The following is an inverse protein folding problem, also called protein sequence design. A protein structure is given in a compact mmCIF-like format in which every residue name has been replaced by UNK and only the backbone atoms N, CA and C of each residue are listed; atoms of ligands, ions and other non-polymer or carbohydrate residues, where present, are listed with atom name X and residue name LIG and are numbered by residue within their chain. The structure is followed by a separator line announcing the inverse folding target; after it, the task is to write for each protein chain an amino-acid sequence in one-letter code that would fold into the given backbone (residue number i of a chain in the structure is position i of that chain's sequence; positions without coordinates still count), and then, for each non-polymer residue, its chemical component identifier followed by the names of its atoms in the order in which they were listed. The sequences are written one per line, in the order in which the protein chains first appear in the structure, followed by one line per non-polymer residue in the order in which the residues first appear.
data_IF_157574612616
#
_entry.id   IF_157574612616
#
_cell.length_a   1.000
_cell.length_b   1.000
_cell.length_c   1.000
_cell.angle_alpha   90.00
_cell.angle_beta   90.00
_cell.angle_gamma   90.00
#
_symmetry.space_group_name_H-M   'P 1'
#
loop_
_entity.id
_entity.type
_entity.pdbx_description
1 polymer ?
#
# COMPACT_ATOMS: atom_id res chain seq x y z
N UNK A 1 19.21 -36.78 -84.57
CA UNK A 1 18.51 -38.26 -84.39
C UNK A 1 17.10 -38.29 -84.47
N UNK A 2 16.50 -39.21 -84.81
CA UNK A 2 15.24 -39.52 -84.95
C UNK A 2 14.43 -39.69 -83.79
N UNK A 3 12.98 -39.31 -83.92
CA UNK A 3 12.01 -39.59 -82.94
C UNK A 3 12.46 -41.16 -82.31
N UNK A 4 12.58 -42.23 -83.15
CA UNK A 4 12.63 -43.67 -82.63
C UNK A 4 13.10 -43.87 -81.73
N UNK A 5 14.78 -43.16 -82.40
CA UNK A 5 15.78 -43.26 -81.54
C UNK A 5 15.94 -42.91 -80.56
N UNK A 6 15.55 -41.74 -80.09
CA UNK A 6 15.15 -41.44 -78.88
C UNK A 6 14.32 -42.13 -77.77
N UNK A 7 13.41 -42.50 -78.24
CA UNK A 7 12.50 -43.78 -77.34
C UNK A 7 12.80 -45.11 -77.22
N UNK A 8 14.12 -45.38 -78.18
CA UNK A 8 14.68 -46.69 -77.83
C UNK A 8 15.78 -46.61 -76.72
N UNK A 9 16.21 -45.33 -77.03
CA UNK A 9 17.41 -44.62 -75.72
C UNK A 9 16.73 -44.36 -73.91
N UNK A 10 15.77 -43.55 -74.39
CA UNK A 10 14.70 -43.31 -73.14
C UNK A 10 14.29 -44.26 -72.04
N UNK A 11 13.89 -45.98 -73.38
CA UNK A 11 13.71 -47.42 -72.33
C UNK A 11 14.81 -47.91 -72.35
N UNK A 12 15.83 -47.92 -73.00
CA UNK A 12 17.30 -48.07 -72.26
C UNK A 12 17.70 -47.74 -71.06
N UNK A 13 17.79 -46.54 -70.53
CA UNK A 13 17.67 -45.89 -69.06
C UNK A 13 17.01 -46.10 -68.70
N UNK A 14 15.55 -46.24 -68.65
CA UNK A 14 14.35 -45.97 -67.89
C UNK A 14 14.52 -46.59 -66.56
N UNK A 15 15.34 -47.71 -66.27
CA UNK A 15 15.36 -48.75 -65.09
C UNK A 15 17.04 -49.16 -65.13
N UNK A 16 17.99 -48.09 -65.46
CA UNK A 16 19.07 -47.93 -65.13
C UNK A 16 19.32 -47.61 -63.62
N UNK A 17 20.08 -48.33 -62.45
CA UNK A 17 19.90 -48.02 -61.25
C UNK A 17 20.52 -46.25 -61.14
N UNK A 18 21.80 -46.12 -61.61
CA UNK A 18 22.40 -44.78 -62.00
C UNK A 18 21.54 -43.40 -62.03
N UNK A 19 20.18 -43.35 -62.76
CA UNK A 19 19.42 -42.17 -63.40
C UNK A 19 18.32 -42.19 -62.31
N UNK A 20 18.40 -43.25 -61.21
CA UNK A 20 17.12 -43.20 -60.50
C UNK A 20 16.30 -44.52 -60.54
N UNK A 21 16.70 -45.54 -60.81
CA UNK A 21 15.90 -47.12 -60.29
C UNK A 21 16.61 -47.74 -59.08
N UNK A 22 17.61 -47.25 -58.46
CA UNK A 22 18.49 -48.18 -57.01
C UNK A 22 18.50 -46.81 -56.01
N UNK A 23 18.10 -46.65 -54.69
CA UNK A 23 18.28 -45.79 -53.65
C UNK A 23 19.53 -45.59 -53.18
N UNK A 24 20.93 -46.55 -53.85
CA UNK A 24 21.76 -46.58 -52.75
C UNK A 24 22.79 -45.82 -53.60
N UNK A 25 23.54 -45.31 -54.81
CA UNK A 25 24.34 -45.10 -55.20
C UNK A 25 24.12 -43.99 -56.39
N UNK A 26 23.04 -42.87 -55.88
CA UNK A 26 22.74 -41.69 -56.90
C UNK A 26 23.85 -40.65 -57.18
N UNK A 27 24.93 -41.30 -58.36
CA UNK A 27 25.65 -39.83 -58.55
C UNK A 27 24.89 -39.09 -60.08
N UNK A 28 24.14 -38.85 -60.18
CA UNK A 28 23.31 -38.05 -61.20
C UNK A 28 24.70 -37.05 -62.16
N UNK A 29 25.35 -36.26 -61.49
CA UNK A 29 25.98 -35.75 -62.57
C UNK A 29 27.06 -36.30 -63.63
N UNK A 30 27.87 -37.40 -63.01
CA UNK A 30 28.58 -38.23 -63.58
C UNK A 30 27.34 -39.04 -65.03
N UNK A 31 26.35 -39.75 -64.20
CA UNK A 31 25.06 -40.36 -65.08
C UNK A 31 24.56 -39.12 -66.04
N UNK A 32 24.34 -38.04 -66.01
CA UNK A 32 23.61 -37.48 -66.86
C UNK A 32 24.67 -36.99 -67.99
N UNK A 33 26.01 -36.76 -67.48
CA UNK A 33 27.06 -36.38 -68.63
C UNK A 33 26.97 -37.59 -69.48
N UNK A 34 27.58 -38.90 -69.17
CA UNK A 34 27.32 -39.94 -70.36
C UNK A 34 26.15 -39.75 -71.13
N UNK A 35 25.05 -39.59 -70.68
CA UNK A 35 23.60 -39.66 -71.31
C UNK A 35 23.81 -38.43 -72.52
N UNK A 36 24.22 -37.66 -71.66
CA UNK A 36 24.62 -36.50 -72.77
C UNK A 36 25.60 -36.22 -74.03
N UNK A 37 26.78 -37.00 -73.59
CA UNK A 37 27.67 -37.60 -74.57
C UNK A 37 27.12 -38.39 -75.77
N UNK A 38 26.51 -39.46 -75.26
CA UNK A 38 25.67 -40.47 -76.00
C UNK A 38 24.89 -39.81 -76.95
N UNK A 39 23.72 -38.76 -76.94
CA UNK A 39 22.72 -37.99 -77.32
C UNK A 39 23.60 -37.18 -78.17
N UNK A 40 24.95 -36.84 -78.30
CA UNK A 40 25.38 -36.30 -79.13
C UNK A 40 25.37 -34.59 -78.72
N UNK A 41 25.17 -34.40 -77.71
CA UNK A 41 24.73 -32.97 -76.82
C UNK A 41 26.69 -32.60 -76.36
N UNK A 42 27.32 -31.31 -76.52
CA UNK A 42 28.34 -31.15 -76.32
C UNK A 42 28.12 -30.32 -75.15
N UNK A 43 28.10 -31.68 -74.00
CA UNK A 43 28.08 -31.29 -72.30
C UNK A 43 29.21 -30.03 -71.88
N UNK A 44 29.18 -28.81 -72.72
CA UNK A 44 30.23 -27.58 -72.02
C UNK A 44 29.94 -27.53 -71.09
N UNK A 45 30.18 -27.63 -70.10
CA UNK A 45 30.06 -26.59 -68.92
C UNK A 45 28.56 -26.80 -67.68
N UNK A 46 28.47 -27.57 -67.54
CA UNK A 46 27.71 -27.80 -66.09
C UNK A 46 28.86 -27.43 -65.31
N UNK A 47 29.05 -26.55 -64.89
CA UNK A 47 29.89 -25.82 -63.69
C UNK A 47 29.61 -26.21 -62.68
N UNK A 48 30.50 -27.13 -61.93
CA UNK A 48 30.52 -27.62 -60.34
C UNK A 48 29.99 -26.22 -60.00
N UNK A 49 28.90 -26.08 -59.36
CA UNK A 49 28.81 -25.28 -58.09
C UNK A 49 29.37 -25.95 -56.62
N UNK A 50 30.46 -25.63 -56.83
CA UNK A 50 31.12 -25.64 -55.59
C UNK A 50 30.51 -24.45 -54.24
N UNK A 51 29.47 -25.18 -53.62
CA UNK A 51 29.35 -24.54 -52.73
C UNK A 51 30.55 -24.25 -50.93
N UNK A 52 31.48 -23.55 -50.86
CA UNK A 52 32.22 -23.11 -50.01
C UNK A 52 31.69 -23.67 -48.84
N UNK A 53 32.96 -23.78 -47.46
CA UNK A 53 32.01 -24.55 -46.43
C UNK A 53 31.89 -22.92 -45.34
N UNK A 54 32.11 -21.72 -46.15
CA UNK A 54 31.75 -20.33 -45.77
C UNK A 54 30.27 -20.37 -46.09
N UNK A 55 30.15 -20.58 -47.46
CA UNK A 55 28.37 -20.46 -48.02
C UNK A 55 27.24 -21.09 -47.03
N UNK A 56 28.01 -22.62 -46.31
CA UNK A 56 26.96 -23.09 -45.53
C UNK A 56 27.32 -22.49 -43.98
N UNK A 57 27.87 -21.73 -43.99
CA UNK A 57 28.35 -21.37 -42.11
C UNK A 57 27.54 -20.10 -42.76
N UNK A 58 27.41 -19.32 -43.57
CA UNK A 58 26.65 -17.97 -43.98
C UNK A 58 24.66 -18.29 -43.82
N UNK A 59 24.96 -19.40 -44.69
CA UNK A 59 23.44 -19.95 -44.51
C UNK A 59 22.61 -20.33 -43.24
N UNK A 60 23.80 -21.06 -42.39
CA UNK A 60 23.18 -21.49 -41.11
C UNK A 60 24.04 -20.37 -39.87
N UNK A 61 24.00 -19.63 -40.25
CA UNK A 61 24.57 -18.20 -39.54
C UNK A 61 22.80 -17.38 -39.49
N UNK A 62 22.62 -17.24 -41.09
CA UNK A 62 21.17 -16.47 -41.04
C UNK A 62 19.89 -17.02 -40.46
N UNK A 63 19.88 -18.58 -40.50
CA UNK A 63 18.66 -19.46 -40.30
C UNK A 63 19.16 -19.38 -38.50
N UNK A 64 19.92 -19.88 -37.96
CA UNK A 64 20.20 -19.98 -36.54
C UNK A 64 20.16 -18.23 -35.88
N UNK A 65 19.86 -17.14 -36.65
CA UNK A 65 20.26 -15.96 -35.65
C UNK A 65 18.41 -15.76 -35.70
N UNK A 66 17.63 -16.11 -36.06
CA UNK A 66 16.33 -15.69 -36.54
C UNK A 66 15.23 -17.21 -35.64
N UNK A 67 16.04 -17.80 -35.78
CA UNK A 67 15.13 -18.77 -35.27
C UNK A 67 15.35 -19.22 -33.72
N UNK A 68 16.53 -19.07 -33.20
CA UNK A 68 16.87 -19.36 -31.90
C UNK A 68 17.34 -18.26 -31.17
N UNK A 69 17.74 -17.21 -31.77
CA UNK A 69 18.24 -16.28 -31.16
C UNK A 69 17.29 -15.25 -30.48
N UNK A 70 15.84 -14.90 -31.24
CA UNK A 70 14.80 -14.76 -30.61
C UNK A 70 13.63 -15.35 -29.70
N UNK A 71 13.38 -16.26 -29.62
CA UNK A 71 12.64 -17.09 -28.21
C UNK A 71 14.12 -17.06 -27.47
N UNK A 72 15.18 -17.37 -27.28
CA UNK A 72 16.18 -17.02 -26.47
C UNK A 72 16.34 -15.59 -26.00
N UNK A 73 16.19 -15.09 -26.88
CA UNK A 73 16.11 -13.56 -25.82
C UNK A 73 14.88 -13.20 -25.47
N UNK A 74 14.00 -13.45 -25.58
CA UNK A 74 12.29 -13.27 -25.25
C UNK A 74 12.43 -14.68 -23.80
N UNK A 75 12.53 -15.24 -23.81
CA UNK A 75 12.99 -16.36 -22.47
C UNK A 75 13.89 -15.88 -21.59
N UNK A 76 14.85 -15.25 -22.06
CA UNK A 76 15.91 -14.70 -21.23
C UNK A 76 15.60 -13.71 -20.45
N UNK A 77 14.78 -12.43 -21.31
CA UNK A 77 13.90 -11.36 -20.51
C UNK A 77 13.54 -11.99 -19.69
N UNK A 78 12.19 -12.46 -20.20
CA UNK A 78 11.27 -13.14 -19.18
C UNK A 78 11.89 -14.07 -17.93
N UNK A 79 13.22 -14.31 -17.83
CA UNK A 79 13.54 -14.72 -16.46
C UNK A 79 14.70 -13.63 -16.22
N UNK A 80 14.86 -13.01 -16.18
CA UNK A 80 15.57 -11.84 -16.19
C UNK A 80 14.24 -10.99 -15.57
N UNK A 81 13.31 -10.83 -16.01
CA UNK A 81 11.89 -10.00 -15.24
C UNK A 81 11.45 -11.21 -14.29
N UNK A 82 11.46 -12.40 -14.43
CA UNK A 82 11.44 -13.10 -13.72
C UNK A 82 12.02 -13.32 -12.21
N UNK A 83 13.31 -13.57 -12.10
CA UNK A 83 14.50 -13.18 -11.50
C UNK A 83 14.73 -12.19 -10.83
N UNK A 84 14.90 -10.94 -11.62
CA UNK A 84 14.67 -9.51 -11.29
C UNK A 84 13.13 -9.06 -10.43
N UNK A 85 12.45 -9.92 -10.70
CA UNK A 85 11.11 -10.07 -10.17
C UNK A 85 11.41 -10.98 -8.87
N UNK A 86 12.02 -11.65 -8.75
CA UNK A 86 12.33 -12.50 -7.51
C UNK A 86 12.90 -11.61 -6.32
N UNK A 87 13.66 -10.72 -6.49
CA UNK A 87 14.49 -9.93 -5.42
C UNK A 87 13.56 -8.75 -5.27
N UNK A 88 12.70 -8.08 -6.57
CA UNK A 88 11.87 -6.98 -5.75
C UNK A 88 10.50 -7.39 -5.40
N UNK A 89 9.83 -8.39 -5.33
CA UNK A 89 8.82 -8.96 -5.16
C UNK A 89 8.72 -9.27 -3.73
N UNK A 90 9.79 -9.60 -3.24
CA UNK A 90 10.41 -10.00 -1.65
C UNK A 90 10.34 -8.63 -0.66
N UNK A 91 10.93 -7.49 -1.82
CA UNK A 91 10.96 -5.94 -0.78
C UNK A 91 9.04 -5.10 -1.54
N UNK A 92 8.73 -5.55 -2.64
CA UNK A 92 7.27 -5.06 -2.33
C UNK A 92 6.49 -4.82 -1.65
N UNK A 93 6.52 -5.81 -0.72
CA UNK A 93 5.40 -6.22 0.33
C UNK A 93 5.99 -5.41 1.71
N UNK A 94 6.63 -4.84 1.72
CA UNK A 94 7.60 -4.01 2.86
C UNK A 94 7.50 -2.80 2.00
N UNK A 95 7.27 -2.34 1.06
CA UNK A 95 7.60 -0.89 0.38
C UNK A 95 6.57 0.06 1.01
N UNK A 96 7.01 1.39 1.47
CA UNK A 96 6.57 2.40 1.79
C UNK A 96 5.96 3.48 0.72
N UNK A 97 5.50 4.39 1.22
CA UNK A 97 5.16 5.25 -0.03
C UNK A 97 6.44 5.79 -0.27
N UNK A 98 6.44 6.04 -1.49
CA UNK A 98 7.99 6.94 -2.08
C UNK A 98 9.11 5.85 -2.40
N UNK A 99 8.82 4.57 -1.66
CA UNK A 99 9.35 3.31 -2.72
C UNK A 99 9.08 3.22 -4.35
N UNK A 100 10.61 2.94 -4.56
CA UNK A 100 10.56 2.63 -6.03
C UNK A 100 9.45 1.62 -6.04
N UNK A 101 9.15 0.36 -5.66
CA UNK A 101 8.34 -0.83 -5.72
C UNK A 101 6.67 -0.54 -5.15
N UNK A 102 6.27 0.52 -4.43
CA UNK A 102 4.99 0.97 -4.19
C UNK A 102 4.17 1.14 -4.90
N UNK A 103 4.06 1.34 -6.26
CA UNK A 103 3.13 1.37 -7.46
C UNK A 103 2.92 -0.26 -7.37
N UNK A 104 4.24 -0.69 -7.63
CA UNK A 104 4.07 -2.70 -7.92
C UNK A 104 2.98 -2.72 -7.30
N UNK A 105 3.17 -2.64 -5.41
CA UNK A 105 2.02 -2.85 -4.04
C UNK A 105 0.68 -2.57 -4.48
N UNK A 106 0.56 -1.75 -5.02
CA UNK A 106 -0.52 -0.92 -5.07
C UNK A 106 -1.30 -1.51 -6.00
N UNK A 107 -1.00 -2.03 -7.58
CA UNK A 107 -1.19 -2.98 -8.40
C UNK A 107 -1.71 -4.32 -8.30
N UNK A 108 -0.90 -4.79 -7.03
CA UNK A 108 -1.27 -6.03 -6.69
C UNK A 108 -2.64 -6.08 -6.05
N UNK A 109 -2.72 -4.85 -5.04
CA UNK A 109 -4.08 -5.05 -4.25
C UNK A 109 -5.12 -4.87 -5.17
N UNK A 110 -5.23 -3.96 -6.71
CA UNK A 110 -6.23 -4.10 -6.79
C UNK A 110 -6.40 -4.94 -7.70
N UNK A 111 -5.20 -6.01 -8.45
CA UNK A 111 -5.73 -6.96 -8.75
C UNK A 111 -6.65 -7.65 -7.90
N UNK A 112 -6.22 -7.66 -6.53
CA UNK A 112 -7.28 -8.52 -5.28
C UNK A 112 -8.74 -8.03 -5.02
N UNK A 113 -8.88 -6.76 -5.31
CA UNK A 113 -10.10 -6.08 -5.37
C UNK A 113 -10.62 -6.77 -6.32
N UNK A 114 -9.99 -6.50 -7.68
CA UNK A 114 -10.94 -6.62 -8.67
C UNK A 114 -11.42 -8.24 -9.14
N UNK A 115 -10.64 -9.10 -8.39
CA UNK A 115 -10.79 -10.80 -8.20
C UNK A 115 -11.84 -11.14 -6.56
N UNK A 116 -12.51 -9.73 -5.83
CA UNK A 116 -13.05 -10.00 -4.51
C UNK A 116 -14.37 -9.96 -5.57
N UNK A 117 -15.37 -11.20 -5.61
CA UNK A 117 -16.30 -10.75 -6.14
C UNK A 117 -17.81 -9.84 -5.30
N UNK A 118 -17.46 -10.30 -4.03
CA UNK A 118 -18.80 -10.17 -3.20
C UNK A 118 -18.08 -8.73 -1.92
N UNK A 119 -19.19 -8.05 -1.69
CA UNK A 119 -18.99 -6.86 -1.00
C UNK A 119 -18.28 -6.88 0.38
N UNK A 120 -18.73 -8.40 0.90
CA UNK A 120 -17.79 -8.67 2.16
C UNK A 120 -16.45 -9.30 1.72
N UNK A 121 -15.99 -9.32 0.47
CA UNK A 121 -14.92 -9.83 0.33
C UNK A 121 -13.63 -8.79 0.08
N UNK A 122 -14.63 -7.50 -0.88
CA UNK A 122 -14.21 -6.54 -0.84
C UNK A 122 -13.64 -5.86 0.98
N UNK A 123 -14.46 -5.58 1.25
CA UNK A 123 -14.40 -5.20 2.30
C UNK A 123 -13.22 -5.88 3.58
N UNK A 124 -12.78 -6.85 3.36
CA UNK A 124 -12.35 -8.02 4.11
C UNK A 124 -11.05 -7.42 3.66
N UNK A 125 -10.52 -7.17 2.22
CA UNK A 125 -9.69 -6.97 1.85
C UNK A 125 -9.02 -5.27 2.03
N UNK A 126 -10.02 -4.05 2.10
CA UNK A 126 -10.26 -3.25 2.36
C UNK A 126 -9.04 -2.96 3.66
N UNK A 127 -9.72 -3.63 4.54
CA UNK A 127 -10.27 -3.77 6.15
C UNK A 127 -7.87 -4.19 6.08
N UNK A 128 -7.77 -5.17 5.80
CA UNK A 128 -6.33 -6.12 5.41
C UNK A 128 -5.37 -4.46 4.83
N UNK A 129 -5.63 -4.04 3.75
CA UNK A 129 -5.10 -2.97 3.35
C UNK A 129 -5.02 -1.24 4.01
N UNK A 130 -6.10 -1.42 4.73
CA UNK A 130 -5.68 0.05 6.07
C UNK A 130 -5.14 -0.60 7.29
N UNK A 131 -4.68 -1.70 7.30
CA UNK A 131 -3.85 -2.27 8.38
C UNK A 131 -2.59 -2.29 7.81
N UNK A 132 -2.49 -2.57 6.81
CA UNK A 132 -0.62 -2.34 5.97
C UNK A 132 -0.45 -1.07 5.87
N UNK A 133 -1.52 0.20 5.83
CA UNK A 133 -1.40 1.24 6.09
C UNK A 133 -0.46 2.12 7.51
N UNK A 134 -1.38 1.37 8.67
CA UNK A 134 -0.94 1.77 9.67
C UNK A 134 0.34 1.48 9.86
N UNK A 135 0.67 0.36 9.43
CA UNK A 135 2.56 -0.64 9.50
C UNK A 135 3.37 0.71 9.14
N UNK A 136 2.70 1.22 7.58
CA UNK A 136 3.57 2.06 6.61
C UNK A 136 3.65 3.16 7.67
N UNK A 137 2.86 3.80 8.01
CA UNK A 137 3.19 4.89 9.14
C UNK A 137 4.39 5.16 10.20
N UNK A 138 4.33 3.41 10.58
CA UNK A 138 5.21 3.58 11.44
C UNK A 138 6.75 2.68 11.05
N UNK A 139 6.68 2.59 9.66
CA UNK A 139 7.83 2.14 8.67
C UNK A 139 8.84 2.80 8.26
N UNK A 140 7.89 4.10 7.85
CA UNK A 140 8.51 5.43 7.33
C UNK A 140 10.16 6.15 8.20
N UNK A 141 11.06 6.24 7.48
CA UNK A 141 12.10 6.49 8.31
C UNK A 141 12.03 7.85 7.89
N UNK A 142 12.44 8.81 9.28
CA UNK A 142 12.80 10.30 9.04
C UNK A 142 11.15 10.59 9.26
N UNK A 143 11.07 11.62 9.99
CA UNK A 143 9.70 12.33 9.92
C UNK A 143 9.13 13.16 8.64
N UNK A 144 9.86 12.42 7.81
CA UNK A 144 9.08 13.21 6.33
C UNK A 144 7.20 13.04 6.36
N UNK A 145 6.83 13.99 6.93
CA UNK A 145 5.08 14.48 6.64
C UNK A 145 4.90 14.39 5.19
N UNK A 146 5.64 14.48 4.57
CA UNK A 146 4.84 14.45 2.74
C UNK A 146 4.64 12.46 2.96
N UNK A 147 4.95 11.94 3.35
CA UNK A 147 5.19 10.44 3.43
C UNK A 147 4.18 9.77 4.44
N UNK A 148 4.37 9.77 5.42
CA UNK A 148 3.28 9.81 6.36
C UNK A 148 1.83 10.32 6.30
N UNK A 149 1.27 11.21 5.62
CA UNK A 149 0.23 12.07 4.95
C UNK A 149 -0.10 11.13 4.04
N UNK A 150 0.74 10.49 3.11
CA UNK A 150 0.08 10.01 2.12
C UNK A 150 0.09 8.02 2.45
N UNK A 151 0.89 8.01 3.59
CA UNK A 151 0.14 6.47 4.17
C UNK A 151 -1.13 7.08 4.68
N UNK A 152 -1.38 8.38 6.10
CA UNK A 152 -2.85 8.60 6.26
C UNK A 152 -3.89 8.85 5.35
N UNK A 153 -3.68 9.45 4.04
CA UNK A 153 -4.61 9.41 3.15
C UNK A 153 -5.30 8.01 2.64
N UNK A 154 -4.39 7.32 2.22
CA UNK A 154 -4.61 6.22 2.03
C UNK A 154 -5.45 5.00 2.52
N UNK A 155 -4.56 5.13 3.97
CA UNK A 155 -5.64 4.32 5.51
C UNK A 155 -6.87 4.83 4.74
N UNK A 156 -7.29 6.32 5.31
CA UNK A 156 -8.55 7.12 5.52
C UNK A 156 -9.29 6.51 4.65
N UNK A 157 -8.75 6.47 2.75
CA UNK A 157 -9.91 5.60 1.57
C UNK A 157 -10.22 4.48 2.22
N UNK A 158 -9.47 3.40 2.45
CA UNK A 158 -9.54 2.55 2.35
C UNK A 158 -10.36 2.09 3.67
N UNK A 159 -10.35 3.02 4.80
CA UNK A 159 -11.67 3.19 6.19
C UNK A 159 -12.59 2.95 4.70
N UNK A 160 -12.98 4.62 4.37
CA UNK A 160 -14.02 5.21 3.90
C UNK A 160 -14.63 3.68 3.21
N UNK A 161 -13.54 3.28 2.03
CA UNK A 161 -14.12 1.85 1.78
C UNK A 161 -14.88 0.96 2.00
N UNK A 162 -14.46 0.54 3.32
CA UNK A 162 -14.70 -0.35 3.92
C UNK A 162 -16.20 -0.17 4.75
N UNK A 163 -16.34 1.04 5.43
CA UNK A 163 -17.62 1.78 5.30
C UNK A 163 -18.92 1.44 4.22
N UNK A 164 -18.43 1.91 3.23
CA UNK A 164 -18.70 2.40 2.13
C UNK A 164 -19.86 0.29 1.90
N UNK A 165 -18.95 -0.20 1.82
CA UNK A 165 -19.17 -2.16 1.25
C UNK A 165 -19.93 -2.29 2.44
N UNK A 166 -19.89 -1.84 3.59
CA UNK A 166 -20.58 -2.30 5.03
C UNK A 166 -22.31 -1.84 4.63
N UNK A 167 -22.39 -0.59 4.14
CA UNK A 167 -23.32 0.02 4.04
C UNK A 167 -23.93 -0.52 3.09
N UNK A 168 -23.66 -0.68 1.81
CA UNK A 168 -23.99 -1.66 0.36
C UNK A 168 -24.53 -3.05 0.71
N UNK A 169 -23.93 -3.89 1.39
CA UNK A 169 -23.97 -5.21 2.44
C UNK A 169 -25.47 -5.10 3.49
N UNK A 170 -25.03 -4.04 3.69
CA UNK A 170 -26.63 -3.72 4.47
C UNK A 170 -28.00 -3.56 4.18
N UNK A 171 -27.76 -3.34 3.02
CA UNK A 171 -29.13 -3.02 2.35
C UNK A 171 -29.49 -4.55 1.33
N UNK A 172 -28.46 -5.25 0.90
CA UNK A 172 -28.74 -6.14 0.15
C UNK A 172 -28.87 -7.50 1.17
N UNK A 173 -27.98 -7.80 2.20
CA UNK A 173 -28.26 -8.76 3.13
C UNK A 173 -27.88 -8.56 4.25
N UNK A 174 -28.28 -8.73 5.10
CA UNK A 174 -28.92 -8.08 6.47
C UNK A 174 -27.96 -9.28 7.41
N UNK A 175 -27.83 -10.38 6.85
CA UNK A 175 -27.07 -11.35 7.77
C UNK A 175 -25.32 -11.48 7.64
N UNK A 176 -25.22 -11.13 6.55
CA UNK A 176 -23.94 -10.81 5.67
C UNK A 176 -23.19 -10.17 6.22
N UNK A 177 -24.49 -8.52 6.19
CA UNK A 177 -24.18 -7.09 7.17
C UNK A 177 -23.69 -7.48 8.17
N UNK A 178 -24.08 -8.39 9.28
CA UNK A 178 -23.98 -8.51 10.15
C UNK A 178 -21.82 -8.97 10.84
N UNK A 179 -22.08 -10.09 9.68
CA UNK A 179 -20.73 -10.79 10.05
C UNK A 179 -19.47 -9.97 9.29
N UNK A 180 -20.11 -9.53 8.12
CA UNK A 180 -18.94 -8.46 8.06
C UNK A 180 -18.55 -6.89 8.89
N UNK A 181 -19.99 -6.26 9.68
CA UNK A 181 -19.92 -5.39 11.07
C UNK A 181 -19.20 -6.09 11.91
N UNK A 182 -19.20 -7.19 12.40
CA UNK A 182 -18.27 -7.63 13.61
C UNK A 182 -16.78 -7.85 12.82
N UNK A 183 -16.55 -8.36 12.09
CA UNK A 183 -15.10 -8.11 11.00
C UNK A 183 -14.63 -6.62 11.54
N UNK A 184 -15.47 -5.79 10.96
CA UNK A 184 -14.91 -4.36 10.62
C UNK A 184 -15.21 -3.73 12.30
N UNK A 185 -15.90 -3.82 13.06
CA UNK A 185 -16.06 -3.69 14.55
C UNK A 185 -14.48 -3.95 15.52
N UNK A 186 -14.05 -5.26 15.29
CA UNK A 186 -12.94 -5.97 15.79
C UNK A 186 -11.66 -5.29 15.25
N UNK A 187 -11.36 -5.09 13.62
CA UNK A 187 -10.46 -4.15 13.11
C UNK A 187 -10.36 -2.71 13.33
N UNK A 188 -11.49 -2.01 13.57
CA UNK A 188 -11.60 -0.88 13.79
C UNK A 188 -11.01 -0.76 15.47
N UNK A 189 -11.45 -1.28 15.97
CA UNK A 189 -10.76 -1.24 17.68
C UNK A 189 -9.19 -1.50 18.00
N UNK A 190 -8.80 -2.76 17.11
CA UNK A 190 -7.15 -2.58 17.08
C UNK A 190 -6.91 -1.42 16.25
N UNK A 191 -7.63 -0.90 15.56
CA UNK A 191 -6.32 0.38 15.01
C UNK A 191 -6.53 1.74 15.69
N UNK A 192 -7.73 1.66 16.42
CA UNK A 192 -7.84 2.50 17.49
C UNK A 192 -6.89 2.80 18.49
N UNK A 193 -6.84 0.89 18.82
CA UNK A 193 -5.60 0.95 20.25
C UNK A 193 -4.09 1.42 19.48
N UNK A 194 -3.82 1.47 18.59
CA UNK A 194 -2.60 1.45 17.58
C UNK A 194 -2.50 3.18 17.31
N UNK A 195 -3.25 3.34 16.70
CA UNK A 195 -3.63 5.02 16.80
C UNK A 195 -3.71 6.22 17.97
N UNK A 196 -4.13 5.63 18.93
CA UNK A 196 -4.22 6.34 20.36
C UNK A 196 -2.84 6.29 20.91
N UNK A 197 -1.91 5.59 20.62
CA UNK A 197 -0.99 5.30 21.42
C UNK A 197 0.16 6.76 20.49
N UNK A 198 0.28 7.03 19.06
CA UNK A 198 0.82 7.72 18.67
C UNK A 198 0.44 8.90 18.22
N UNK A 199 -0.17 9.70 18.92
CA UNK A 199 -1.68 10.56 18.97
C UNK A 199 -0.53 12.29 18.97
N UNK A 200 1.03 12.11 19.95
CA UNK A 200 1.31 12.95 20.21
C UNK A 200 1.83 14.10 18.57
N UNK A 201 1.41 15.54 18.58
CA UNK A 201 1.35 16.15 17.17
C UNK A 201 1.61 16.27 16.44
N UNK A 202 0.23 14.86 15.71
CA UNK A 202 0.33 14.47 14.04
C UNK A 202 -1.27 15.10 13.57
N UNK A 203 -1.51 16.30 13.11
CA UNK A 203 -3.37 16.18 12.89
C UNK A 203 -3.25 15.20 12.26
N UNK A 204 -2.85 14.47 11.06
CA UNK A 204 -3.21 13.94 10.33
C UNK A 204 -3.80 12.19 10.90
N UNK A 205 -3.15 11.94 12.30
CA UNK A 205 -3.31 10.66 12.85
C UNK A 205 -4.81 11.01 13.51
N UNK A 206 -5.02 12.24 13.35
CA UNK A 206 -6.62 12.55 14.35
C UNK A 206 -7.37 11.78 12.82
N UNK A 207 -7.33 12.46 12.11
CA UNK A 207 -8.31 12.18 10.88
C UNK A 207 -8.23 10.59 10.64
N UNK A 208 -7.15 9.96 10.70
CA UNK A 208 -6.72 8.30 10.56
C UNK A 208 -7.72 7.80 11.18
N UNK A 209 -8.41 8.57 13.21
CA UNK A 209 -9.04 8.15 13.63
C UNK A 209 -10.42 8.56 13.70
N UNK A 210 -10.84 9.31 13.33
CA UNK A 210 -12.13 9.10 12.68
C UNK A 210 -12.74 8.98 11.72
N UNK A 211 -11.94 8.54 10.67
CA UNK A 211 -12.24 7.25 9.88
C UNK A 211 -12.31 5.62 10.46
N UNK A 212 -11.54 5.40 11.68
CA UNK A 212 -11.61 4.52 12.40
C UNK A 212 -13.08 4.07 13.33
N UNK A 213 -13.10 5.37 13.74
CA UNK A 213 -14.29 5.96 15.06
C UNK A 213 -16.11 5.65 13.52
N UNK A 214 -15.92 6.52 12.68
CA UNK A 214 -16.69 6.00 11.91
C UNK A 214 -17.25 4.61 11.31
N UNK A 215 -16.18 3.71 11.24
CA UNK A 215 -16.34 2.63 10.51
C UNK A 215 -16.82 1.71 12.20
N UNK A 216 -16.22 1.92 13.05
CA UNK A 216 -16.78 1.18 14.44
C UNK A 216 -18.56 1.76 14.94
N UNK A 217 -18.59 3.16 14.52
CA UNK A 217 -19.88 3.16 14.58
C UNK A 217 -21.13 2.63 13.47
N UNK A 218 -20.76 2.81 12.03
CA UNK A 218 -21.59 1.84 11.47
C UNK A 218 -21.30 0.50 11.67
N UNK A 219 -20.43 -0.04 12.23
CA UNK A 219 -20.41 -1.42 12.10
C UNK A 219 -21.37 -1.66 13.83
N UNK A 220 -20.72 -1.14 14.57
CA UNK A 220 -21.94 -1.32 15.90
C UNK A 220 -23.54 -1.04 15.59
N UNK A 221 -23.82 0.43 14.98
CA UNK A 221 -25.45 -0.06 14.68
C UNK A 221 -25.90 -0.80 13.84
N UNK A 222 -25.19 -1.65 12.98
CA UNK A 222 -25.52 -2.93 11.98
C UNK A 222 -26.00 -4.03 12.95
N UNK A 223 -24.88 -4.09 14.10
CA UNK A 223 -24.60 -5.48 15.21
C UNK A 223 -26.02 -4.77 15.90
N UNK A 224 -26.28 -3.71 16.33
CA UNK A 224 -27.30 -3.10 17.25
C UNK A 224 -28.48 -3.29 16.67
N UNK A 225 -28.82 -2.97 15.62
CA UNK A 225 -30.01 -3.13 15.08
C UNK A 225 -30.27 -5.10 14.65
N UNK A 226 -29.74 -5.15 14.30
CA UNK A 226 -29.61 -6.62 14.11
C UNK A 226 -29.82 -7.67 15.21
N UNK A 227 -29.58 -7.18 16.25
CA UNK A 227 -29.88 -7.97 17.74
C UNK A 227 -30.78 -6.95 18.22
N UNK A 228 -31.41 -5.89 17.74
CA UNK A 228 -32.86 -5.04 18.43
C UNK A 228 -33.87 -6.23 17.13
N UNK A 229 -33.64 -6.77 16.11
CA UNK A 229 -34.62 -7.17 15.30
C UNK A 229 -34.57 -8.77 15.54
N UNK A 230 -33.61 -9.40 15.58
CA UNK A 230 -33.15 -10.69 16.00
C UNK A 230 -33.69 -11.39 17.11
N UNK A 231 -33.36 -10.70 18.37
CA UNK A 231 -33.21 -11.44 20.12
C UNK A 231 -31.66 -12.36 19.70
N UNK A 232 -31.02 -12.56 18.87
CA UNK A 232 -29.65 -13.62 18.69
C UNK A 232 -28.63 -13.23 19.76
N UNK A 233 -28.93 -14.41 20.72
CA UNK A 233 -28.20 -14.28 21.63
C UNK A 233 -26.30 -14.42 21.44
N UNK A 234 -26.15 -14.72 20.19
CA UNK A 234 -24.77 -14.34 19.67
C UNK A 234 -24.43 -12.74 19.39
N UNK A 235 -25.47 -12.20 18.57
CA UNK A 235 -24.99 -10.81 19.13
C UNK A 235 -25.13 -10.00 19.84
N UNK A 236 -25.85 -10.50 21.09
CA UNK A 236 -25.84 -9.91 22.22
C UNK A 236 -24.47 -10.46 23.08
N UNK A 237 -24.15 -11.48 23.08
CA UNK A 237 -22.66 -11.40 23.59
C UNK A 237 -21.50 -10.80 22.57
N UNK A 238 -21.53 -10.66 21.20
CA UNK A 238 -20.91 -9.48 20.08
C UNK A 238 -20.91 -8.31 21.08
N UNK A 239 -21.77 -7.51 21.12
CA UNK A 239 -22.41 -6.01 21.73
C UNK A 239 -21.61 -6.28 23.14
N UNK A 240 -21.57 -7.05 23.95
CA UNK A 240 -20.86 -7.03 25.22
C UNK A 240 -19.63 -6.69 25.06
N UNK A 241 -19.28 -7.93 24.16
CA UNK A 241 -17.51 -7.78 24.25
C UNK A 241 -16.90 -6.66 23.40
N UNK A 242 -18.05 -5.99 22.65
CA UNK A 242 -17.75 -4.75 22.17
C UNK A 242 -17.43 -3.65 23.08
N UNK A 243 -18.65 -3.44 23.90
CA UNK A 243 -18.97 -2.74 25.30
C UNK A 243 -17.52 -2.79 26.04
N UNK A 244 -17.33 -4.16 26.55
CA UNK A 244 -16.30 -3.89 27.53
C UNK A 244 -14.89 -3.41 26.94
N UNK A 245 -14.62 -3.99 25.63
CA UNK A 245 -13.70 -2.91 25.26
C UNK A 245 -13.81 -1.63 24.63
N UNK A 246 -14.61 -0.86 24.69
CA UNK A 246 -14.54 0.40 24.38
C UNK A 246 -14.18 1.15 25.51
N UNK A 247 -15.66 0.19 26.79
CA UNK A 247 -15.35 0.82 28.25
C UNK A 247 -13.77 0.92 28.90
N UNK A 248 -13.20 -0.15 28.59
CA UNK A 248 -11.93 -0.66 29.24
C UNK A 248 -10.58 0.63 28.36
N UNK A 249 -10.69 0.85 27.04
CA UNK A 249 -10.23 1.86 26.33
C UNK A 249 -10.31 3.54 26.93
N UNK A 250 -11.88 3.88 27.25
CA UNK A 250 -12.01 5.20 27.63
C UNK A 250 -11.38 5.28 29.22
N UNK A 251 -11.73 4.19 29.82
CA UNK A 251 -10.65 4.09 31.49
C UNK A 251 -9.30 4.24 31.24
N UNK A 252 -8.75 3.64 30.39
CA UNK A 252 -7.41 3.94 30.41
C UNK A 252 -7.08 5.27 29.89
N UNK A 253 -7.48 5.87 28.79
CA UNK A 253 -7.79 7.13 28.34
C UNK A 253 -8.23 8.38 29.57
N UNK A 254 -9.06 8.11 30.51
CA UNK A 254 -9.52 8.72 31.79
C UNK A 254 -8.51 8.68 32.54
N UNK A 255 -8.00 7.83 32.72
CA UNK A 255 -6.62 7.44 33.95
C UNK A 255 -5.27 8.04 33.13
N UNK A 256 -4.94 8.35 31.93
CA UNK A 256 -3.74 9.19 30.99
C UNK A 256 -3.94 10.82 31.40
N UNK A 257 -4.80 10.49 31.07
CA UNK A 257 -5.20 12.40 30.95
C UNK A 257 -5.15 13.07 32.33
N UNK A 258 -5.73 12.27 33.52
CA UNK A 258 -5.74 12.78 34.37
C UNK A 258 -4.16 12.84 35.39
N UNK A 259 -3.41 11.56 34.62
CA UNK A 259 -1.96 11.52 35.05
C UNK A 259 -1.25 12.84 34.22
N UNK A 260 -1.48 12.71 33.16
CA UNK A 260 -0.89 14.20 32.13
C UNK A 260 -1.34 15.37 32.75
N UNK A 261 -2.51 15.76 33.65
CA UNK A 261 -2.83 17.01 34.28
C UNK A 261 -2.11 17.21 35.46
N UNK A 262 -2.01 16.13 35.92
CA UNK A 262 -1.05 16.23 37.01
C UNK A 262 0.24 16.79 37.19
N UNK A 263 1.00 15.75 36.29
CA UNK A 263 2.10 16.27 35.70
C UNK A 263 2.23 17.50 35.31
N UNK A 264 1.65 18.55 34.35
CA UNK A 264 1.10 20.00 34.46
C UNK A 264 1.19 21.11 35.27
N UNK A 265 0.41 20.36 36.38
CA UNK A 265 0.00 20.85 37.67
C UNK A 265 1.13 20.61 38.73
N UNK A 266 1.83 19.79 38.54
CA UNK A 266 3.31 19.90 39.13
C UNK A 266 4.25 21.17 38.82
N UNK A 267 4.38 20.81 37.76
CA UNK A 267 4.98 21.62 36.86
C UNK A 267 5.13 23.18 36.93
N UNK A 268 3.64 23.12 36.73
CA UNK A 268 3.73 24.54 37.00
C UNK A 268 3.51 25.18 38.54
N UNK A 269 3.52 24.01 39.15
CA UNK A 269 3.49 25.09 40.68
C UNK A 269 4.91 25.17 40.72
N UNK A 270 6.06 24.18 40.27
CA UNK A 270 7.83 24.43 40.67
C UNK A 270 8.20 25.77 39.58
N UNK A 271 7.23 25.90 38.95
CA UNK A 271 7.54 27.07 38.05
C UNK A 271 7.02 28.48 38.61
N UNK A 272 5.96 28.24 39.73
CA UNK A 272 5.49 29.56 40.07
C UNK A 272 3.99 29.98 39.16
N UNK A 273 3.87 29.29 38.26
CA UNK A 273 3.05 30.18 36.86
C UNK A 273 1.37 29.19 37.04
N UNK A 274 1.08 28.09 38.85
CA UNK A 274 0.34 27.24 38.26
C UNK A 274 -1.16 28.62 38.79
N UNK A 275 -1.18 29.62 39.26
CA UNK A 275 -2.33 30.12 39.29
C UNK A 275 -2.84 31.00 38.21
N UNK A 276 -1.69 31.04 36.80
CA UNK A 276 -2.17 31.67 35.86
C UNK A 276 -3.46 30.71 35.09
N UNK A 277 -3.00 29.11 35.32
CA UNK A 277 -3.33 28.17 34.13
C UNK A 277 -4.51 27.36 35.34
N UNK A 278 -4.95 27.54 36.34
CA UNK A 278 -5.57 26.93 37.46
C UNK A 278 -6.79 26.89 37.17
N UNK A 279 -7.38 27.96 36.53
CA UNK A 279 -8.58 27.62 35.90
C UNK A 279 -9.29 26.95 34.81
N UNK A 280 -8.19 27.01 33.51
CA UNK A 280 -7.91 25.89 32.63
C UNK A 280 -8.08 24.06 33.36
N UNK A 281 -6.54 24.16 34.36
CA UNK A 281 -6.78 22.83 34.55
C UNK A 281 -7.77 22.46 35.20
N UNK A 282 -8.28 22.93 36.62
CA UNK A 282 -9.82 22.49 36.96
C UNK A 282 -11.10 22.15 35.99
N UNK A 283 -11.19 23.20 34.65
CA UNK A 283 -11.94 23.28 34.07
C UNK A 283 -12.05 21.79 33.33
N UNK A 284 -10.67 21.56 32.70
CA UNK A 284 -10.12 20.22 32.49
C UNK A 284 -10.75 18.68 33.21
N UNK A 285 -10.32 18.95 34.23
CA UNK A 285 -10.57 18.04 35.27
C UNK A 285 -12.08 17.60 35.67
N UNK A 286 -12.82 18.83 35.50
CA UNK A 286 -14.08 18.84 35.78
C UNK A 286 -14.78 17.67 34.69
N UNK A 287 -14.47 17.88 33.15
CA UNK A 287 -15.16 17.46 32.38
C UNK A 287 -14.27 16.46 32.23
N UNK A 288 -13.12 15.94 32.46
CA UNK A 288 -12.97 13.89 32.97
C UNK A 288 -13.53 13.56 33.91
N UNK A 289 -13.74 14.40 35.22
CA UNK A 289 -14.83 13.25 36.04
C UNK A 289 -16.06 13.15 35.47
N UNK A 290 -16.72 14.30 35.00
CA UNK A 290 -17.97 14.02 34.57
C UNK A 290 -18.04 12.56 33.44
N UNK A 291 -16.98 12.80 32.67
CA UNK A 291 -17.00 11.54 31.85
C UNK A 291 -16.88 10.42 32.69
N UNK A 292 -16.25 9.99 33.58
CA UNK A 292 -16.41 9.22 34.43
C UNK A 292 -17.72 8.44 35.03
N UNK A 293 -18.88 9.59 35.39
CA UNK A 293 -19.53 9.49 35.67
C UNK A 293 -20.72 9.19 34.34
N UNK A 294 -20.45 9.72 33.78
CA UNK A 294 -21.36 9.09 32.10
C UNK A 294 -20.67 7.85 31.35
N UNK A 295 -19.64 6.95 31.90
CA UNK A 295 -19.24 5.67 31.91
C UNK A 295 -19.90 5.09 33.04
N UNK A 296 -20.33 5.12 34.27
CA UNK A 296 -21.00 4.05 34.65
C UNK A 296 -22.43 4.48 34.19
N UNK A 297 -23.01 5.40 34.31
CA UNK A 297 -24.28 4.95 33.28
C UNK A 297 -24.35 4.68 32.18
N UNK A 298 -23.15 4.72 31.09
CA UNK A 298 -23.23 3.65 29.81
C UNK A 298 -23.76 2.21 30.65
N UNK A 299 -22.85 1.57 31.94
CA UNK A 299 -22.36 0.14 32.49
C UNK A 299 -23.90 -0.39 32.60
N UNK A 300 -24.92 0.45 33.50
CA UNK A 300 -26.09 0.43 34.04
C UNK A 300 -26.94 0.15 33.00
N UNK A 301 -27.00 1.35 32.11
CA UNK A 301 -27.51 1.02 30.78
C UNK A 301 -27.89 -0.21 30.15
N UNK A 302 -26.84 -0.68 30.10
CA UNK A 302 -25.61 -1.84 29.38
C UNK A 302 -26.81 -2.87 29.87
N UNK A 303 -26.21 -3.17 31.50
CA UNK A 303 -27.56 -3.62 32.01
C UNK A 303 -28.55 -3.75 32.10
N UNK A 304 -29.13 -2.69 31.40
CA UNK A 304 -30.91 -2.74 31.35
C UNK A 304 -31.11 -3.65 30.25
N UNK A 305 -30.15 -4.22 29.30
CA UNK A 305 -30.52 -4.42 27.83
C UNK A 305 -30.71 -3.28 27.25
N UNK A 306 -30.28 -1.86 27.26
CA UNK A 306 -30.47 -0.76 26.39
C UNK A 306 -29.06 -0.63 25.68
N UNK A 307 -28.62 -1.57 24.71
CA UNK A 307 -27.56 -1.62 24.20
C UNK A 307 -27.50 -0.15 23.14
N UNK A 308 -28.23 0.16 22.28
CA UNK A 308 -28.47 1.42 22.02
C UNK A 308 -27.91 2.43 22.47
N UNK A 309 -28.49 3.15 23.41
CA UNK A 309 -28.47 4.24 24.36
C UNK A 309 -27.27 4.12 25.56
N UNK A 310 -26.70 2.50 25.48
CA UNK A 310 -25.30 2.47 25.87
C UNK A 310 -23.95 2.94 25.52
N UNK A 311 -24.26 2.19 24.04
CA UNK A 311 -22.97 2.70 23.15
C UNK A 311 -23.31 4.52 22.64
N UNK A 312 -24.46 4.88 22.37
CA UNK A 312 -24.74 6.01 22.46
C UNK A 312 -23.94 7.01 23.36
N UNK A 313 -24.01 6.59 24.55
CA UNK A 313 -23.36 7.37 25.69
C UNK A 313 -22.01 7.39 25.75
N UNK A 314 -21.45 6.03 25.46
CA UNK A 314 -20.13 5.51 25.04
C UNK A 314 -19.06 6.61 23.74
N UNK A 315 -20.32 7.18 22.72
CA UNK A 315 -19.90 7.78 21.74
C UNK A 315 -20.01 8.72 22.16
N UNK A 316 -20.59 9.78 23.20
CA UNK A 316 -20.49 10.62 23.40
C UNK A 316 -19.13 11.30 24.40
N UNK A 317 -18.85 10.32 25.61
CA UNK A 317 -17.73 9.92 26.39
C UNK A 317 -16.56 10.29 25.70
N UNK A 318 -16.50 9.72 24.32
CA UNK A 318 -15.50 9.34 23.06
C UNK A 318 -14.82 11.01 23.14
N UNK A 319 -16.36 11.59 22.85
CA UNK A 319 -16.05 12.80 21.95
C UNK A 319 -15.06 14.02 22.76
N UNK A 320 -16.50 13.99 24.14
CA UNK A 320 -16.34 14.85 25.72
C UNK A 320 -14.46 15.00 25.50
N UNK A 321 -13.86 13.48 26.17
CA UNK A 321 -12.84 13.39 26.22
C UNK A 321 -11.84 13.42 25.08
N UNK A 322 -12.01 13.58 24.15
CA UNK A 322 -11.38 14.33 23.23
C UNK A 322 -10.59 15.71 22.95
N UNK A 323 -11.74 16.52 23.67
CA UNK A 323 -11.93 18.12 23.87
C UNK A 323 -11.09 18.61 24.80
N UNK A 324 -11.42 17.48 26.15
CA UNK A 324 -10.50 17.41 27.21
C UNK A 324 -8.59 17.11 26.70
N UNK A 325 -8.90 16.18 26.05
CA UNK A 325 -7.33 16.16 25.84
C UNK A 325 -6.61 16.64 25.10
N UNK A 326 -7.71 17.26 24.24
CA UNK A 326 -6.91 18.63 23.35
C UNK A 326 -6.39 19.66 24.25
N UNK A 327 -7.35 20.26 24.87
CA UNK A 327 -6.86 21.40 25.83
C UNK A 327 -5.51 20.90 26.94
N UNK A 328 -5.50 19.53 27.08
CA UNK A 328 -4.48 19.21 27.91
C UNK A 328 -2.97 19.35 27.19
N UNK A 329 -3.37 18.81 25.79
CA UNK A 329 -1.85 18.87 24.82
C UNK A 329 -1.20 20.66 24.60
N UNK A 330 -2.66 21.17 24.88
CA UNK A 330 -1.94 22.97 24.68
C UNK A 330 -1.59 23.38 25.71
N UNK A 331 -2.16 23.14 27.00
CA UNK A 331 -1.55 23.07 28.05
C UNK A 331 0.44 22.80 28.00
N UNK A 332 0.34 21.69 28.18
CA UNK A 332 1.57 21.13 27.64
C UNK A 332 2.76 21.55 26.63
N UNK A 333 1.92 22.36 25.91
CA UNK A 333 2.99 22.89 24.46
C UNK A 333 3.56 24.07 24.98
N UNK A 334 2.13 24.53 26.01
CA UNK A 334 2.62 26.12 26.25
C UNK A 334 3.52 26.15 27.52
N UNK A 335 3.56 25.04 28.29
CA UNK A 335 4.64 24.86 29.24
C UNK A 335 6.21 24.80 28.73
N UNK A 336 6.24 24.13 27.59
CA UNK A 336 7.16 23.09 26.82
C UNK A 336 7.53 24.12 25.95
N UNK A 337 6.80 25.58 25.53
CA UNK A 337 7.32 26.50 24.69
C UNK A 337 8.42 27.28 25.59
N UNK A 338 10.01 27.47 24.47
CA UNK A 338 10.63 28.14 25.12
C UNK A 338 10.40 29.59 25.42
N UNK A 339 10.55 29.96 26.33
CA UNK A 339 10.20 31.36 26.77
C UNK A 339 10.98 32.62 25.44
N UNK A 340 10.37 33.48 25.19
CA UNK A 340 10.37 34.53 24.07
C UNK A 340 11.61 35.20 24.42
N UNK A 341 12.62 35.28 23.94
CA UNK A 341 13.96 36.21 24.22
C UNK A 341 13.36 36.85 23.65
N UNK A 342 13.73 38.33 24.78
CA UNK A 342 13.24 39.88 24.38
C UNK A 342 14.35 39.94 23.86
N UNK A 343 14.37 40.82 22.50
CA UNK A 343 14.78 41.26 21.83
C UNK A 343 15.60 42.32 22.44
N UNK A 344 16.73 41.77 23.13
CA UNK A 344 17.40 42.78 23.18
C UNK A 344 17.73 44.01 22.57
N UNK A 345 17.34 45.19 23.62
CA UNK A 345 17.15 46.71 22.43
C UNK A 345 18.55 46.55 22.13
N UNK A 346 18.45 47.10 21.14
CA UNK A 346 19.88 47.34 20.18
C UNK A 346 20.37 48.27 21.31
N UNK A 347 21.79 48.54 21.66
CA UNK A 347 22.38 49.28 22.62
C UNK A 347 23.02 50.35 21.82
N UNK A 348 22.50 51.22 22.44
CA UNK A 348 22.60 52.87 22.14
C UNK A 348 23.78 53.02 21.60
N UNK A 349 24.08 53.42 20.94
CA UNK A 349 25.34 54.04 19.72
C UNK A 349 26.13 55.28 20.82
N UNK A 350 27.08 54.72 21.33
CA UNK A 350 28.22 55.19 22.30
C UNK A 350 28.23 56.33 21.51
N UNK A 351 27.73 57.82 21.80
CA UNK A 351 28.50 59.09 21.18
C UNK A 351 30.03 59.07 21.07
N UNK A 352 30.26 59.19 19.94
CA UNK A 352 31.42 59.00 19.57
C UNK A 352 31.81 60.71 19.29
N UNK A 353 31.88 61.24 20.02
CA UNK A 353 32.07 62.71 20.17
C UNK A 353 33.90 63.01 19.28
N UNK A 354 34.18 62.46 18.05
CA UNK A 354 35.42 63.12 17.45
C UNK A 354 35.92 64.52 17.84
N UNK A 355 36.81 65.13 18.49
CA UNK A 355 37.48 65.81 18.94
C UNK A 355 37.71 66.28 17.16
N UNK A 356 38.00 67.49 16.97
CA UNK A 356 38.14 67.99 15.39
C UNK A 356 39.39 68.86 15.75
N UNK A 357 40.83 67.60 15.89
CA UNK A 357 42.10 67.95 15.79
C UNK A 357 42.74 68.72 14.26
N UNK A 358 42.30 70.08 14.81
CA UNK A 358 42.75 71.09 13.91
C UNK A 358 44.68 70.68 12.76
N UNK A 359 45.13 70.43 11.83
CA UNK A 359 45.97 70.69 11.25
C UNK A 359 45.85 71.75 10.43
N UNK A 360 47.09 72.92 10.18
CA UNK A 360 47.28 73.81 9.64
C UNK A 360 47.83 73.19 8.22
N UNK A 361 47.68 73.98 7.78
CA UNK A 361 47.80 74.45 5.98
C UNK A 361 49.38 74.34 5.77
N UNK A 362 49.95 73.50 4.50
CA UNK A 362 50.61 74.44 3.59
C UNK A 362 51.03 73.14 2.24
N UNK A 363 51.16 74.14 1.55
CA UNK A 363 51.84 73.65 0.00
C UNK A 363 51.13 72.43 -1.07
#
# INVERSE_FOLDING_TARGET
MTDKELVKLLKKYKDTPELGGGASDFNWENSWSKVCTELGWDAQHVSQRHFSLFDYAQFAGHELSRTILQPAAVTFVALVLLMGGWTATVNASFSVPGDMLYPVKLATERVRLTMASTAQARAELHVEFAGRRLKEISEIKGSDATLVNMAVSNFNNQMNLVNKELSDVKNENPDAALALAVMVGQKANEYEATLGQNQEGNQEVASALESVVAADTNALDTIVTSHENTGASESGEMLQQNFQNKYRLLRGRIALSLGRLQVVEGVLEDDGQLNVYLAQIRSAREQILDVDQALRLAMDTLADGGYRSAFDILKRIDLDLRLSENQITELEITITAPVPVEPTEPANPVNNSFEEVVVPESF
#
